data_IF_243725675424
#
_entry.id   IF_243725675424
#
_cell.length_a   1.000
_cell.length_b   1.000
_cell.length_c   1.000
_cell.angle_alpha   90.00
_cell.angle_beta   90.00
_cell.angle_gamma   90.00
#
_symmetry.space_group_name_H-M   'P 1'
#
loop_
_entity.id
_entity.type
_entity.pdbx_description
1 polymer ?
#
# COMPACT_ATOMS: atom_id res chain seq x y z
N UNK A 1 -20.24 66.90 -0.94
CA UNK A 1 -20.32 66.32 0.31
C UNK A 1 -19.59 64.83 -0.27
N UNK A 2 -18.26 65.00 0.83
CA UNK A 2 -17.67 65.07 1.89
C UNK A 2 -15.59 64.86 1.59
N UNK A 3 -15.21 65.83 1.96
CA UNK A 3 -13.90 65.74 2.12
C UNK A 3 -13.19 64.55 2.93
N UNK A 4 -12.16 63.88 2.18
CA UNK A 4 -10.35 64.23 2.45
C UNK A 4 -9.59 63.86 3.38
N UNK A 5 -8.75 63.16 3.83
CA UNK A 5 -7.48 62.99 3.60
C UNK A 5 -6.65 61.76 4.05
N UNK A 6 -5.87 61.59 3.37
CA UNK A 6 -4.00 61.92 3.76
C UNK A 6 -3.41 61.34 4.67
N UNK A 7 -2.30 60.76 5.24
CA UNK A 7 -1.79 60.78 5.80
C UNK A 7 -0.28 60.10 5.37
N UNK A 8 0.51 60.41 4.61
CA UNK A 8 1.75 59.40 4.44
C UNK A 8 2.88 59.56 6.04
N UNK A 9 3.39 58.37 5.34
CA UNK A 9 4.41 58.69 6.97
C UNK A 9 5.63 57.27 6.90
N UNK A 10 6.78 57.89 5.86
CA UNK A 10 7.76 56.62 6.11
C UNK A 10 8.34 55.86 7.15
N UNK A 11 8.62 54.14 6.98
CA UNK A 11 9.14 53.55 7.53
C UNK A 11 9.69 52.35 6.40
N UNK A 12 10.97 52.57 6.11
CA UNK A 12 11.82 51.44 5.32
C UNK A 12 11.62 50.31 6.27
N UNK A 13 10.43 49.52 6.90
CA UNK A 13 10.61 48.64 7.12
C UNK A 13 11.02 47.25 6.22
N UNK A 14 12.23 46.52 5.97
CA UNK A 14 12.45 45.22 5.39
C UNK A 14 11.84 44.43 5.55
N UNK A 15 11.05 44.23 4.47
CA UNK A 15 9.83 43.26 4.88
C UNK A 15 10.51 41.71 4.80
N UNK A 16 11.20 41.08 5.46
CA UNK A 16 11.78 39.71 4.92
C UNK A 16 11.20 39.03 4.39
N UNK A 17 10.86 38.94 3.06
CA UNK A 17 10.50 38.06 2.07
C UNK A 17 10.98 36.97 2.60
N UNK A 18 9.99 35.96 3.55
CA UNK A 18 10.46 34.48 3.94
C UNK A 18 10.04 34.13 2.12
N UNK A 19 10.88 33.32 1.19
CA UNK A 19 10.94 32.84 0.18
C UNK A 19 9.86 31.98 0.34
N UNK A 20 8.81 32.63 -0.78
CA UNK A 20 7.81 31.39 -0.95
C UNK A 20 8.29 30.08 -0.92
N UNK A 21 9.66 29.37 -1.53
CA UNK A 21 9.96 28.69 -1.47
C UNK A 21 9.98 27.59 -0.42
N UNK A 22 10.47 28.20 0.85
CA UNK A 22 10.41 27.84 2.28
C UNK A 22 9.15 27.32 2.76
N UNK A 23 7.73 28.10 2.27
CA UNK A 23 6.39 27.00 2.91
C UNK A 23 5.75 26.48 1.90
N UNK A 24 6.54 26.29 0.36
CA UNK A 24 6.25 25.08 -0.41
C UNK A 24 6.66 23.67 -0.08
N UNK A 25 8.12 24.00 0.80
CA UNK A 25 8.35 22.60 1.60
C UNK A 25 7.98 22.18 2.48
N UNK A 26 7.20 22.98 3.54
CA UNK A 26 6.29 22.27 4.92
C UNK A 26 5.02 21.52 4.23
N UNK A 27 4.37 22.17 3.07
CA UNK A 27 3.40 21.77 2.42
C UNK A 27 3.20 20.61 1.78
N UNK A 28 4.26 20.63 0.81
CA UNK A 28 4.24 19.43 0.39
C UNK A 28 5.04 18.53 1.02
N UNK A 29 5.63 18.36 2.36
CA UNK A 29 5.95 17.28 3.23
C UNK A 29 4.50 16.60 4.17
N UNK A 30 3.94 17.91 4.43
CA UNK A 30 2.64 17.07 4.86
C UNK A 30 1.51 16.57 4.58
N UNK A 31 1.67 17.20 2.55
CA UNK A 31 0.80 15.88 1.57
C UNK A 31 1.37 14.73 1.64
N UNK A 32 2.70 14.48 1.89
CA UNK A 32 3.51 13.37 1.60
C UNK A 32 3.02 12.18 2.53
N UNK A 33 2.73 12.95 3.95
CA UNK A 33 2.27 12.29 4.89
C UNK A 33 1.04 11.58 5.44
N UNK A 34 0.87 12.55 4.92
CA UNK A 34 -1.25 12.54 4.23
C UNK A 34 -1.30 11.26 3.37
N UNK A 35 -0.78 11.03 2.14
CA UNK A 35 -0.41 10.19 1.47
C UNK A 35 0.13 8.77 2.03
N UNK A 36 0.81 8.60 3.02
CA UNK A 36 1.63 7.62 3.26
C UNK A 36 0.53 6.98 4.62
N UNK A 37 -0.18 8.15 5.15
CA UNK A 37 -1.26 7.23 6.39
C UNK A 37 -2.38 6.85 5.68
N UNK A 38 -2.43 7.15 4.42
CA UNK A 38 -3.89 6.86 3.59
C UNK A 38 -3.14 5.82 3.12
N UNK A 39 -2.49 5.13 2.56
CA UNK A 39 -1.54 4.05 2.05
C UNK A 39 -1.69 3.02 3.16
N UNK A 40 -1.23 3.09 4.17
CA UNK A 40 -0.98 2.51 5.71
C UNK A 40 -2.64 1.94 5.95
N UNK A 41 -3.53 2.87 5.75
CA UNK A 41 -4.95 2.75 6.22
C UNK A 41 -5.18 1.65 5.57
N UNK A 42 -5.09 1.56 3.70
CA UNK A 42 -5.40 0.28 2.70
C UNK A 42 -5.03 -0.83 2.90
N UNK A 43 -3.15 -0.79 3.36
CA UNK A 43 -2.67 -1.78 3.54
C UNK A 43 -3.57 -2.52 4.85
N UNK A 44 -3.87 -1.89 5.75
CA UNK A 44 -4.32 -2.91 7.30
C UNK A 44 -6.09 -2.98 6.65
N UNK A 45 -6.53 -2.67 5.68
CA UNK A 45 -7.82 -3.15 5.44
C UNK A 45 -7.95 -4.14 4.79
N UNK A 46 -6.42 -4.42 3.49
CA UNK A 46 -6.74 -5.22 2.37
C UNK A 46 -5.31 -5.80 2.74
N UNK A 47 -5.51 -7.16 2.84
CA UNK A 47 -4.20 -8.01 3.08
C UNK A 47 -3.64 -8.28 1.26
N UNK A 48 -2.23 -7.99 1.20
CA UNK A 48 -1.64 -8.19 -0.36
C UNK A 48 -1.58 -6.77 -0.74
N UNK A 49 -2.16 -5.58 -0.43
CA UNK A 49 -1.62 -4.73 -0.95
C UNK A 49 0.00 -4.00 -1.01
N UNK A 50 0.27 -3.93 -2.10
CA UNK A 50 1.49 -3.54 -1.93
C UNK A 50 2.28 -2.40 -2.11
N UNK A 51 3.49 -1.89 -2.03
CA UNK A 51 4.36 -0.69 -1.83
C UNK A 51 5.57 -0.67 -3.00
N UNK A 52 6.09 0.15 -3.26
CA UNK A 52 7.23 0.24 -3.85
C UNK A 52 8.28 -0.23 -3.82
N UNK A 53 8.66 -0.53 -2.16
CA UNK A 53 9.95 -1.54 -1.56
C UNK A 53 9.26 -3.14 -1.33
N UNK A 54 7.88 -3.30 -2.09
CA UNK A 54 7.76 -4.64 -1.62
C UNK A 54 8.16 -5.30 -2.39
N UNK A 55 8.96 -6.93 -1.32
CA UNK A 55 9.94 -7.58 -1.98
C UNK A 55 9.00 -8.69 -2.90
N UNK A 56 9.65 -9.02 -4.04
CA UNK A 56 9.33 -10.32 -4.59
C UNK A 56 8.88 -11.46 -3.74
N UNK A 57 9.75 -11.75 -3.01
CA UNK A 57 8.86 -12.85 -2.01
C UNK A 57 8.09 -12.56 -1.23
N UNK A 58 7.81 -11.33 -0.99
CA UNK A 58 6.56 -11.01 -0.18
C UNK A 58 5.08 -10.89 -1.50
N UNK A 59 5.33 -10.42 -2.45
CA UNK A 59 4.90 -10.41 -3.78
C UNK A 59 4.52 -12.00 -4.24
N UNK A 60 5.07 -12.71 -4.25
CA UNK A 60 5.04 -14.28 -4.55
C UNK A 60 4.31 -15.11 -3.93
N UNK A 61 4.28 -15.08 -2.68
CA UNK A 61 3.32 -15.38 -1.03
C UNK A 61 2.24 -14.92 -1.55
N UNK A 62 1.75 -13.93 -2.02
CA UNK A 62 0.42 -13.27 -2.06
C UNK A 62 -0.28 -13.81 -3.35
N UNK A 63 0.62 -14.06 -4.24
CA UNK A 63 -0.13 -14.67 -5.44
C UNK A 63 0.06 -16.05 -5.11
N UNK A 64 0.22 -16.34 -4.74
CA UNK A 64 0.20 -18.67 -4.15
C UNK A 64 -1.06 -18.08 -3.17
N UNK A 65 -1.03 -17.78 -1.91
CA UNK A 65 -2.22 -17.57 -1.40
C UNK A 65 -3.29 -16.79 -2.01
N UNK A 66 -3.46 -16.19 -2.79
CA UNK A 66 -4.81 -15.90 -3.87
C UNK A 66 -5.08 -16.85 -4.82
N UNK A 67 -3.91 -17.55 -5.19
CA UNK A 67 -4.88 -19.13 -5.83
C UNK A 67 -5.33 -19.90 -5.38
N UNK A 68 -4.28 -20.60 -4.51
CA UNK A 68 -5.07 -21.67 -3.44
C UNK A 68 -6.48 -21.10 -3.32
N UNK A 69 -6.31 -19.81 -2.90
CA UNK A 69 -8.09 -19.78 -2.37
C UNK A 69 -9.18 -19.70 -3.36
N UNK A 70 -8.83 -19.24 -4.41
CA UNK A 70 -9.52 -19.39 -5.54
C UNK A 70 -9.93 -20.50 -6.10
N UNK A 71 -8.82 -21.89 -6.14
CA UNK A 71 -9.34 -22.97 -6.26
C UNK A 71 -9.86 -23.44 -5.28
N UNK A 72 -9.81 -23.64 -3.94
CA UNK A 72 -11.13 -23.60 -2.76
C UNK A 72 -11.83 -23.43 -3.31
N UNK A 73 -12.16 -22.08 -3.62
CA UNK A 73 -13.56 -21.42 -3.75
C UNK A 73 -14.51 -21.60 -4.95
N UNK A 74 -13.81 -22.30 -5.84
CA UNK A 74 -14.45 -22.78 -6.95
C UNK A 74 -14.75 -24.04 -7.36
N UNK A 75 -15.59 -24.47 -7.59
CA UNK A 75 -15.77 -25.89 -7.04
C UNK A 75 -15.30 -26.91 -8.46
N UNK A 76 -15.48 -25.76 -9.50
CA UNK A 76 -15.02 -26.66 -11.16
C UNK A 76 -13.63 -26.59 -11.20
N UNK A 77 -12.66 -25.95 -10.01
CA UNK A 77 -10.98 -26.10 -10.19
C UNK A 77 -10.61 -27.25 -9.47
N UNK A 78 -11.20 -27.00 -8.01
CA UNK A 78 -11.25 -28.11 -7.13
C UNK A 78 -11.53 -29.23 -7.52
N UNK A 79 -12.52 -29.78 -8.56
CA UNK A 79 -13.48 -30.73 -8.76
C UNK A 79 -11.86 -31.49 -10.07
N UNK A 80 -11.66 -30.36 -10.87
CA UNK A 80 -10.28 -30.72 -11.37
C UNK A 80 -8.93 -31.36 -10.84
N UNK A 81 -8.94 -30.52 -10.22
CA UNK A 81 -7.76 -31.42 -9.44
C UNK A 81 -7.57 -32.52 -8.33
N UNK A 82 -8.81 -32.43 -7.84
CA UNK A 82 -9.57 -33.80 -6.98
C UNK A 82 -9.49 -34.79 -8.45
N UNK A 83 -9.72 -34.95 -9.54
CA UNK A 83 -9.57 -35.92 -10.70
C UNK A 83 -8.27 -35.92 -10.97
N UNK A 84 -7.56 -34.79 -11.28
CA UNK A 84 -6.44 -34.99 -11.83
C UNK A 84 -5.23 -35.92 -10.85
N UNK A 85 -5.57 -35.62 -9.14
CA UNK A 85 -5.00 -35.88 -7.97
C UNK A 85 -5.31 -37.55 -7.57
N UNK A 86 -6.20 -38.16 -8.34
CA UNK A 86 -7.13 -39.42 -8.26
C UNK A 86 -7.13 -39.24 -5.73
N UNK A 87 -7.45 -38.39 -5.75
CA UNK A 87 -8.12 -37.93 -4.21
C UNK A 87 -9.34 -37.43 -4.00
N UNK A 88 -9.92 -38.19 -2.58
CA UNK A 88 -10.97 -37.00 -2.26
C UNK A 88 -11.31 -35.41 -2.51
N UNK A 89 -11.90 -34.96 -3.18
CA UNK A 89 -12.44 -33.29 -2.94
C UNK A 89 -11.93 -32.42 -1.37
N UNK A 90 -12.10 -32.95 -0.44
CA UNK A 90 -11.88 -32.49 0.74
C UNK A 90 -10.70 -33.01 1.39
N UNK A 91 -9.69 -34.36 0.67
CA UNK A 91 -8.17 -34.21 0.96
C UNK A 91 -7.44 -32.85 -0.11
N UNK A 92 -7.85 -33.20 -1.13
CA UNK A 92 -7.18 -31.86 -1.69
C UNK A 92 -7.40 -30.18 -1.47
N UNK A 93 -8.45 -30.10 -0.73
CA UNK A 93 -9.12 -28.96 0.01
C UNK A 93 -7.87 -28.79 1.35
N UNK A 94 -7.95 -30.16 2.07
CA UNK A 94 -6.98 -30.01 3.20
C UNK A 94 -5.66 -29.42 2.79
N UNK A 95 -4.97 -30.54 1.89
CA UNK A 95 -3.78 -29.88 0.95
C UNK A 95 -3.65 -28.51 0.51
N UNK A 96 -4.22 -28.06 0.34
CA UNK A 96 -4.07 -26.77 0.02
C UNK A 96 -4.03 -25.39 1.06
N UNK A 97 -5.40 -25.72 1.78
CA UNK A 97 -5.02 -25.00 3.03
C UNK A 97 -3.77 -24.98 3.62
N UNK A 98 -2.96 -26.44 3.76
CA UNK A 98 -1.79 -26.45 4.40
C UNK A 98 -0.42 -25.74 3.62
N UNK A 99 -0.72 -26.15 2.56
CA UNK A 99 0.37 -25.66 1.74
C UNK A 99 -0.27 -23.45 1.92
N UNK A 100 -0.81 -23.19 1.90
CA UNK A 100 -1.15 -21.48 2.24
C UNK A 100 -0.10 -21.14 3.27
N UNK A 101 0.23 -21.95 4.67
CA UNK A 101 1.54 -21.08 5.81
C UNK A 101 2.58 -20.96 5.27
N UNK A 102 3.25 -21.80 4.05
CA UNK A 102 4.27 -21.19 3.44
C UNK A 102 4.38 -21.68 2.19
N UNK A 103 3.94 -21.05 1.46
CA UNK A 103 3.66 -21.26 -0.05
C UNK A 103 5.06 -21.40 -1.04
N UNK A 104 6.45 -20.32 -0.83
CA UNK A 104 7.11 -19.71 -1.38
C UNK A 104 8.30 -20.70 -0.66
N UNK A 105 8.48 -21.18 0.79
CA UNK A 105 9.35 -21.47 1.18
C UNK A 105 10.04 -20.28 2.39
N UNK A 106 11.70 -20.19 2.59
CA UNK A 106 11.76 -19.63 3.53
C UNK A 106 12.11 -18.08 2.74
N UNK A 107 11.75 -17.14 3.19
CA UNK A 107 12.50 -15.90 2.67
C UNK A 107 14.18 -15.44 2.55
N UNK A 108 14.39 -15.12 1.41
CA UNK A 108 15.59 -15.07 0.93
C UNK A 108 16.32 -13.64 1.68
N UNK A 109 17.17 -13.78 2.71
CA UNK A 109 17.91 -12.85 3.85
C UNK A 109 18.07 -11.43 2.44
N UNK A 110 17.66 -10.54 2.71
CA UNK A 110 18.09 -9.03 1.86
C UNK A 110 19.61 -8.52 2.04
N UNK A 111 20.36 -8.77 0.88
CA UNK A 111 21.19 -7.97 0.60
C UNK A 111 21.45 -6.68 1.45
N UNK A 112 21.72 -6.38 2.55
CA UNK A 112 22.06 -4.72 3.04
C UNK A 112 22.87 -3.89 1.46
#
# INVERSE_FOLDING_TARGET
MTYTQYVSRSKKKTIKIVPICFVENIITQMDRFNLNSQLEHLQSKYVGTGHADTNKFEWMVNQHRDSYASYIGHHALISYFSVAQNESIARVKFEFVEKMLQPCGMPVPRDE
#
